data_IF_827196348117
#
_entry.id   IF_827196348117
#
_cell.length_a   1.000
_cell.length_b   1.000
_cell.length_c   1.000
_cell.angle_alpha   90.00
_cell.angle_beta   90.00
_cell.angle_gamma   90.00
#
_symmetry.space_group_name_H-M   'P 1'
#
loop_
_entity.id
_entity.type
_entity.pdbx_description
1 polymer ?
#
# COMPACT_ATOMS: atom_id res chain seq x y z
N UNK A 1 -5.59 21.16 14.09
CA UNK A 1 -4.08 21.08 13.99
C UNK A 1 -4.17 19.41 14.24
N UNK A 2 -4.18 18.99 13.09
CA UNK A 2 -3.26 17.51 13.13
C UNK A 2 -2.45 17.44 12.26
N UNK A 3 -2.03 16.28 13.03
CA UNK A 3 -0.39 16.37 12.80
C UNK A 3 -0.40 15.04 12.77
N UNK A 4 -0.09 14.24 11.34
CA UNK A 4 -0.34 13.25 10.79
C UNK A 4 1.36 12.75 9.94
N UNK A 5 1.71 11.32 10.13
CA UNK A 5 2.98 10.95 9.50
C UNK A 5 2.38 9.57 9.01
N UNK A 6 3.44 9.41 8.00
CA UNK A 6 3.07 8.20 6.95
C UNK A 6 3.87 6.70 7.65
N UNK A 7 5.34 6.96 7.56
CA UNK A 7 6.39 6.04 7.97
C UNK A 7 6.36 5.44 9.19
N UNK A 8 6.42 4.27 9.60
CA UNK A 8 6.97 4.21 10.92
C UNK A 8 5.69 3.84 11.97
N UNK A 9 4.33 3.58 11.32
CA UNK A 9 3.65 4.38 12.35
C UNK A 9 2.47 2.65 12.10
N UNK A 10 0.94 3.03 12.83
CA UNK A 10 0.80 1.31 12.54
C UNK A 10 0.02 1.71 11.12
N UNK A 11 -0.81 1.01 10.60
CA UNK A 11 -1.77 1.51 8.98
C UNK A 11 -3.14 1.80 10.11
N UNK A 12 -3.37 1.88 11.15
CA UNK A 12 -4.48 2.29 11.84
C UNK A 12 -4.22 3.63 11.86
N UNK A 13 -3.37 4.08 12.10
CA UNK A 13 -2.93 5.74 12.40
C UNK A 13 -2.73 6.36 11.42
N UNK A 14 -2.92 5.41 10.10
CA UNK A 14 -2.45 6.56 8.89
C UNK A 14 -3.51 7.15 8.70
N UNK A 15 -3.90 8.39 7.75
CA UNK A 15 -4.74 9.08 7.35
C UNK A 15 -5.40 8.49 6.19
N UNK A 16 -6.80 8.33 6.28
CA UNK A 16 -7.85 7.83 5.38
C UNK A 16 -8.05 8.53 4.60
N UNK A 17 -9.07 8.23 2.90
CA UNK A 17 -9.78 9.01 2.29
C UNK A 17 -11.05 9.02 2.87
N UNK A 18 -11.56 10.14 3.73
CA UNK A 18 -12.84 10.71 3.38
C UNK A 18 -13.81 10.30 2.34
N UNK A 19 -14.45 9.43 1.97
CA UNK A 19 -15.67 9.62 0.53
C UNK A 19 -15.99 8.79 -0.55
N UNK A 20 -15.24 7.38 -0.04
CA UNK A 20 -15.72 6.77 -1.44
C UNK A 20 -17.41 5.77 -0.98
N UNK A 21 -18.01 5.43 -1.91
CA UNK A 21 -19.34 5.34 -1.74
C UNK A 21 -19.32 3.68 -1.80
N UNK A 22 -20.43 2.89 -0.71
CA UNK A 22 -20.23 1.75 0.16
C UNK A 22 -20.38 0.85 -1.24
N UNK A 23 -20.54 0.80 -2.46
CA UNK A 23 -21.15 -0.34 -3.47
C UNK A 23 -20.08 -1.13 -4.63
N UNK A 24 -18.61 -0.73 -4.26
CA UNK A 24 -17.63 -1.57 -5.03
C UNK A 24 -16.67 -1.77 -3.41
N UNK A 25 -17.23 -2.13 -2.51
CA UNK A 25 -17.11 -2.33 -1.07
C UNK A 25 -17.00 -4.25 -0.57
N UNK A 26 -17.21 -4.73 -1.57
CA UNK A 26 -17.23 -6.45 -1.20
C UNK A 26 -15.93 -7.24 -1.71
N UNK A 27 -15.05 -6.72 -2.62
CA UNK A 27 -13.75 -7.10 -2.61
C UNK A 27 -12.50 -6.17 -1.39
N UNK A 28 -13.40 -5.00 -1.28
CA UNK A 28 -12.28 -4.03 -0.49
C UNK A 28 -12.84 -4.25 0.86
N UNK A 29 -13.64 -4.62 1.39
CA UNK A 29 -13.89 -5.34 2.67
C UNK A 29 -13.03 -6.53 2.68
N UNK A 30 -12.45 -7.28 2.05
CA UNK A 30 -11.05 -8.21 2.35
C UNK A 30 -10.04 -7.85 2.31
N UNK A 31 -9.84 -6.30 2.21
CA UNK A 31 -8.18 -5.76 2.72
C UNK A 31 -8.96 -4.88 3.67
N UNK A 32 -9.06 -4.85 5.19
CA UNK A 32 -9.29 -3.89 5.79
C UNK A 32 -8.01 -3.10 6.14
N UNK A 33 -7.10 -3.16 5.49
CA UNK A 33 -5.90 -2.75 4.90
C UNK A 33 -6.19 -1.19 3.74
N UNK A 34 -7.48 -1.79 3.40
CA UNK A 34 -7.85 -0.87 2.19
C UNK A 34 -8.64 0.17 2.34
N UNK A 35 -8.58 1.21 3.89
CA UNK A 35 -8.25 2.65 4.07
C UNK A 35 -6.54 2.79 3.61
N UNK A 36 -5.61 2.03 2.92
CA UNK A 36 -4.37 2.91 2.37
C UNK A 36 -4.19 3.87 2.65
N UNK A 37 -3.01 3.81 3.22
CA UNK A 37 -3.06 5.49 4.03
C UNK A 37 -3.00 6.16 2.52
N UNK A 38 -3.45 7.04 2.86
CA UNK A 38 -4.11 8.25 1.34
C UNK A 38 -2.68 7.90 0.45
N UNK A 39 -1.43 8.02 1.11
CA UNK A 39 -0.18 8.35 0.32
C UNK A 39 -0.44 7.00 -0.87
N UNK A 40 -0.37 5.43 -0.29
CA UNK A 40 -0.51 4.33 -1.59
C UNK A 40 -1.55 4.38 -2.41
N UNK A 41 -2.49 4.79 -1.91
CA UNK A 41 -3.41 5.11 -2.47
C UNK A 41 -3.13 5.98 -4.13
N UNK A 42 -2.40 7.34 -3.63
CA UNK A 42 -1.70 8.16 -4.66
C UNK A 42 -0.59 7.33 -5.55
N UNK A 43 0.14 6.64 -4.91
CA UNK A 43 1.02 6.52 -5.30
C UNK A 43 0.63 5.25 -6.50
N UNK A 44 0.40 3.94 -5.81
CA UNK A 44 -0.65 2.93 -6.68
C UNK A 44 -1.26 3.31 -8.15
N UNK A 45 -2.31 4.78 -7.71
CA UNK A 45 -3.49 5.30 -8.96
C UNK A 45 -2.29 6.18 -9.79
N UNK A 46 -1.16 6.44 -8.97
CA UNK A 46 -0.25 7.37 -10.51
C UNK A 46 0.49 6.48 -11.19
N UNK A 47 1.23 5.12 -10.60
CA UNK A 47 1.68 4.21 -11.28
C UNK A 47 0.77 3.63 -12.56
N UNK A 48 -0.22 3.30 -11.73
CA UNK A 48 -1.73 2.59 -12.83
C UNK A 48 -1.87 3.60 -14.15
N UNK A 49 -2.12 4.46 -13.85
CA UNK A 49 -2.31 5.49 -15.30
C UNK A 49 -1.35 5.92 -16.14
N UNK A 50 -0.12 5.79 -15.77
CA UNK A 50 0.90 5.71 -16.59
C UNK A 50 1.21 4.74 -17.84
N UNK A 51 0.86 5.25 -19.18
CA UNK A 51 1.23 4.51 -20.79
C UNK A 51 2.72 3.45 -20.49
N UNK A 52 3.49 4.58 -19.23
CA UNK A 52 4.72 3.22 -19.15
C UNK A 52 4.21 2.13 -18.45
N UNK A 53 4.28 1.48 -18.78
CA UNK A 53 4.22 -0.33 -18.10
C UNK A 53 5.54 -0.81 -18.07
N UNK A 54 6.64 0.53 -17.58
CA UNK A 54 7.87 -0.47 -17.52
C UNK A 54 8.21 -1.43 -17.09
N UNK A 55 8.85 -1.74 -18.30
CA UNK A 55 9.13 -3.03 -17.89
C UNK A 55 10.08 -3.56 -16.48
N UNK A 56 9.40 -3.87 -15.52
CA UNK A 56 10.02 -3.86 -13.90
C UNK A 56 10.04 -2.82 -13.16
N UNK A 57 8.45 -2.22 -12.90
CA UNK A 57 8.48 -1.52 -12.06
C UNK A 57 8.47 -1.65 -10.80
N UNK A 58 8.18 -2.88 -10.43
CA UNK A 58 8.29 -3.10 -8.70
C UNK A 58 9.88 -4.13 -8.96
N UNK A 59 10.60 -4.39 -9.86
CA UNK A 59 11.56 -5.36 -10.34
C UNK A 59 12.87 -4.36 -10.11
N UNK A 60 12.98 -3.23 -10.89
CA UNK A 60 13.98 -2.56 -11.36
C UNK A 60 14.14 -0.79 -9.90
N UNK A 61 15.07 -1.07 -9.43
CA UNK A 61 15.04 0.17 -8.51
C UNK A 61 14.76 1.55 -9.04
N UNK A 62 14.14 2.65 -8.04
CA UNK A 62 14.04 3.63 -8.59
C UNK A 62 14.81 4.40 -8.02
N UNK A 63 14.98 5.95 -8.55
CA UNK A 63 15.59 7.06 -8.13
C UNK A 63 15.63 7.27 -6.25
N UNK A 64 16.98 6.91 -5.81
CA UNK A 64 17.02 6.67 -4.37
C UNK A 64 17.05 8.34 -3.84
N UNK A 65 17.55 9.29 -4.50
CA UNK A 65 17.55 10.75 -4.46
C UNK A 65 15.75 11.20 -4.25
N UNK A 66 15.06 11.19 -4.72
CA UNK A 66 13.45 11.39 -4.89
C UNK A 66 13.25 10.80 -4.33
N UNK A 67 13.33 8.93 -3.87
CA UNK A 67 12.80 8.55 -2.79
C UNK A 67 13.13 9.00 -1.12
N UNK A 68 14.36 9.14 -0.91
CA UNK A 68 14.65 9.75 0.61
C UNK A 68 13.95 11.36 0.74
N UNK A 69 14.15 12.05 -0.60
CA UNK A 69 12.93 13.15 -0.74
C UNK A 69 11.39 13.43 -0.11
N UNK A 70 11.08 12.21 -1.47
CA UNK A 70 9.71 12.22 -0.94
C UNK A 70 9.22 11.44 1.05
N UNK A 71 9.95 10.52 1.03
CA UNK A 71 9.96 10.11 2.40
C UNK A 71 9.60 11.17 3.73
N UNK A 72 11.14 12.32 3.32
CA UNK A 72 10.94 13.05 4.44
C UNK A 72 9.74 14.13 4.27
N UNK A 73 9.25 14.58 2.80
CA UNK A 73 8.47 15.31 2.89
C UNK A 73 6.68 14.30 3.22
N UNK A 74 6.57 13.27 3.78
CA UNK A 74 5.77 12.27 3.72
C UNK A 74 5.18 12.32 5.54
N UNK A 75 6.82 12.52 6.01
CA UNK A 75 7.14 12.36 7.41
C UNK A 75 7.26 14.08 8.01
N UNK A 76 6.82 14.52 7.39
CA UNK A 76 6.98 16.33 7.72
C UNK A 76 5.52 16.44 7.84
N UNK A 77 4.52 16.52 8.92
CA UNK A 77 3.56 16.46 9.42
C UNK A 77 2.73 17.64 9.08
N UNK A 78 2.98 18.70 7.71
CA UNK A 78 2.23 19.80 7.10
C UNK A 78 2.10 20.07 5.68
N UNK A 79 2.23 18.75 4.90
CA UNK A 79 1.91 18.77 3.41
C UNK A 79 0.00 18.39 3.33
N UNK A 80 -0.61 19.67 2.73
CA UNK A 80 -2.04 18.99 2.32
C UNK A 80 -1.90 18.48 1.16
N UNK A 81 -2.95 17.45 1.20
CA UNK A 81 -3.08 16.37 0.01
C UNK A 81 -2.62 16.88 -1.16
N UNK A 82 -2.97 17.54 -2.16
CA UNK A 82 -2.90 18.44 -2.92
C UNK A 82 -1.28 18.40 -3.02
N UNK A 83 -0.38 18.98 -2.21
CA UNK A 83 1.30 19.21 -2.39
C UNK A 83 1.65 17.58 -2.82
N UNK A 84 0.65 16.70 -1.74
CA UNK A 84 1.65 15.17 -2.15
C UNK A 84 1.31 14.78 -3.44
N UNK A 85 0.22 14.92 -3.99
CA UNK A 85 0.17 14.67 -5.57
C UNK A 85 0.73 15.55 -6.12
N UNK A 86 1.13 16.25 -6.12
CA UNK A 86 2.05 16.71 -6.68
C UNK A 86 3.79 16.49 -6.91
N UNK A 87 3.83 16.01 -5.68
CA UNK A 87 5.29 15.46 -5.33
C UNK A 87 5.19 13.85 -5.97
N UNK A 88 4.56 13.29 -6.58
CA UNK A 88 3.79 12.22 -6.44
C UNK A 88 3.80 12.22 -8.49
N UNK A 89 3.33 13.06 -8.72
CA UNK A 89 3.14 13.08 -9.92
C UNK A 89 4.51 13.47 -10.93
N UNK A 90 5.50 14.03 -9.70
CA UNK A 90 6.99 14.32 -10.15
C UNK A 90 7.70 13.35 -10.76
N UNK A 91 7.44 12.19 -9.73
CA UNK A 91 8.26 10.83 -9.70
C UNK A 91 8.06 9.88 -10.85
N UNK A 92 9.23 9.03 -11.25
CA UNK A 92 8.88 8.30 -12.35
C UNK A 92 8.37 6.86 -11.39
N UNK A 93 8.14 5.92 -12.25
CA UNK A 93 7.22 4.29 -11.82
C UNK A 93 7.67 3.79 -10.84
N UNK A 94 9.17 3.64 -11.21
CA UNK A 94 10.32 2.74 -10.25
C UNK A 94 10.27 3.50 -9.01
N UNK A 95 10.41 4.59 -8.86
CA UNK A 95 10.65 5.53 -7.69
C UNK A 95 9.47 5.35 -6.70
N UNK A 96 8.51 5.42 -7.48
CA UNK A 96 6.69 5.35 -6.74
C UNK A 96 7.10 3.76 -6.41
N UNK A 97 7.18 3.08 -7.11
CA UNK A 97 7.04 1.16 -6.70
C UNK A 97 8.39 1.20 -5.47
N UNK A 98 9.48 1.66 -5.48
CA UNK A 98 10.08 1.30 -4.53
C UNK A 98 9.46 2.16 -3.10
N UNK A 99 9.11 3.24 -3.30
CA UNK A 99 8.41 3.84 -2.27
C UNK A 99 7.07 3.27 -1.42
N UNK A 100 6.35 2.37 -1.97
CA UNK A 100 5.30 1.39 -1.83
C UNK A 100 6.31 0.42 -1.15
N UNK A 101 7.00 -0.68 -1.58
CA UNK A 101 7.67 -1.59 -1.04
C UNK A 101 8.67 -0.81 0.45
N UNK A 102 9.20 0.16 -0.05
CA UNK A 102 10.07 0.49 1.48
C UNK A 102 8.19 1.02 2.91
N UNK A 103 7.67 1.24 2.79
CA UNK A 103 6.33 1.82 3.39
C UNK A 103 5.91 0.49 3.79
N UNK A 104 5.39 -0.73 2.95
CA UNK A 104 5.43 -2.18 3.33
C UNK A 104 6.05 -2.56 4.62
N UNK A 105 7.55 -2.57 4.04
CA UNK A 105 8.38 -3.07 5.02
C UNK A 105 8.85 -2.33 6.35
N UNK A 106 8.89 -0.70 6.17
CA UNK A 106 8.81 -0.16 7.73
C UNK A 106 7.16 -0.01 8.52
N UNK A 107 6.35 -1.03 8.26
CA UNK A 107 5.24 -1.09 9.18
C UNK A 107 5.39 -1.87 9.94
N UNK A 108 5.36 -1.61 11.41
CA UNK A 108 5.77 -1.96 12.81
C UNK A 108 5.27 -3.35 13.19
N UNK A 109 4.14 -3.64 12.17
CA UNK A 109 3.29 -5.17 12.00
C UNK A 109 3.28 -5.83 10.27
N UNK A 110 3.85 -7.08 10.19
CA UNK A 110 3.48 -7.30 8.69
C UNK A 110 2.03 -6.83 8.45
N UNK A 111 1.51 -6.81 7.25
CA UNK A 111 0.33 -6.72 6.28
C UNK A 111 -0.30 -7.82 6.60
N UNK A 112 0.45 -9.15 6.98
CA UNK A 112 -0.30 -10.30 7.25
C UNK A 112 0.44 -10.81 8.34
N UNK A 113 -0.35 -10.51 9.63
CA UNK A 113 0.55 -11.63 10.83
C UNK A 113 1.03 -12.78 10.47
N UNK A 114 2.10 -12.69 11.37
CA UNK A 114 2.45 -14.41 11.64
C UNK A 114 1.70 -15.51 11.42
N UNK A 115 1.06 -15.07 12.34
CA UNK A 115 -0.19 -16.52 12.89
C UNK A 115 -1.26 -16.86 11.71
N UNK A 116 -0.89 -15.73 10.50
CA UNK A 116 -1.83 -16.11 9.28
C UNK A 116 -0.63 -16.97 8.59
N UNK A 117 -0.01 -16.31 8.19
CA UNK A 117 1.03 -17.07 7.06
C UNK A 117 1.35 -18.51 7.81
N UNK A 118 1.61 -18.69 9.08
CA UNK A 118 1.25 -20.36 9.36
C UNK A 118 0.53 -20.99 9.22
N UNK A 119 -0.66 -20.39 8.85
CA UNK A 119 -1.99 -20.94 7.92
C UNK A 119 -1.55 -21.06 6.74
N UNK A 120 -1.14 -20.38 6.23
CA UNK A 120 -1.10 -20.08 4.64
C UNK A 120 -0.65 -21.44 4.11
N UNK A 121 0.38 -21.97 4.73
CA UNK A 121 1.00 -22.97 4.30
C UNK A 121 0.17 -24.39 4.34
N UNK A 122 -0.75 -24.83 5.86
CA UNK A 122 -1.42 -25.73 4.90
C UNK A 122 -2.92 -25.66 4.14
N UNK A 123 -2.94 -24.36 3.53
CA UNK A 123 -4.07 -24.02 2.41
C UNK A 123 -3.54 -24.00 1.44
N UNK A 124 -2.28 -23.65 1.16
CA UNK A 124 -1.57 -24.20 -0.15
C UNK A 124 -1.52 -25.72 -0.33
N UNK A 125 -1.29 -26.45 0.58
CA UNK A 125 -1.30 -28.07 0.61
C UNK A 125 -2.22 -28.81 0.13
N UNK A 126 -3.22 -28.41 0.32
CA UNK A 126 -4.54 -28.53 -0.51
C UNK A 126 -4.63 -28.99 -2.03
N UNK A 127 -4.88 -30.03 -2.17
CA UNK A 127 -4.93 -30.26 -3.65
C UNK A 127 -6.73 -29.93 -4.36
N UNK A 128 -7.32 -29.71 -3.84
CA UNK A 128 -8.19 -28.79 -4.51
C UNK A 128 -8.33 -27.01 -3.93
N UNK A 129 -7.89 -26.54 -5.66
CA UNK A 129 -7.64 -25.07 -5.99
C UNK A 129 -9.25 -24.43 -5.40
N UNK A 130 -10.33 -25.07 -5.40
CA UNK A 130 -11.25 -23.74 -5.36
C UNK A 130 -11.28 -24.00 -3.66
N UNK A 131 -11.00 -25.18 -2.59
CA UNK A 131 -11.29 -25.29 -1.39
C UNK A 131 -10.06 -24.40 -0.84
N UNK A 132 -8.81 -24.69 -1.45
CA UNK A 132 -8.05 -23.33 -1.17
C UNK A 132 -8.49 -21.84 -1.02
N UNK A 133 -8.95 -21.72 -2.12
CA UNK A 133 -9.45 -20.18 -2.30
C UNK A 133 -10.22 -20.11 -1.29
N UNK A 134 -11.72 -20.76 -0.85
CA UNK A 134 -12.44 -20.47 0.45
C UNK A 134 -11.84 -20.77 1.36
N UNK A 135 -10.60 -21.53 1.72
CA UNK A 135 -10.01 -22.09 3.00
C UNK A 135 -9.16 -20.43 3.48
N UNK A 136 -8.60 -20.25 2.37
CA UNK A 136 -7.24 -18.28 2.57
C UNK A 136 -8.84 -17.11 2.45
N UNK A 137 -9.66 -17.02 1.62
CA UNK A 137 -11.09 -16.22 2.10
C UNK A 137 -11.57 -16.08 3.16
N UNK A 138 -11.69 -17.15 4.01
CA UNK A 138 -12.38 -17.39 5.02
C UNK A 138 -11.06 -16.82 6.11
N UNK A 139 -10.22 -17.18 6.01
CA UNK A 139 -8.86 -16.85 7.20
C UNK A 139 -8.47 -14.99 7.13
N UNK A 140 -8.69 -14.63 5.64
CA UNK A 140 -8.94 -12.76 5.06
C UNK A 140 -9.69 -11.95 5.98
N UNK A 141 -10.92 -12.65 6.32
CA UNK A 141 -12.27 -12.46 7.15
C UNK A 141 -11.66 -12.14 8.94
#
# INVERSE_FOLDING_TARGET
NEKWRTFDISLEECPTISGIPRVLCKFIEMVKILIGPLFLDICCSSIERRPDKSLGVYRAPGNRQLHERLIKVLNNKRHKTQSIKEHVNACDSQTLASLVIDFVRRLPQPVLPDSFLESCSAILAMEDDIEQIRSFRKRLR
#
